data_IF_744419292881
#
_entry.id   IF_744419292881
#
_cell.length_a   1.000
_cell.length_b   1.000
_cell.length_c   1.000
_cell.angle_alpha   90.00
_cell.angle_beta   90.00
_cell.angle_gamma   90.00
#
_symmetry.space_group_name_H-M   'P 1'
#
loop_
_entity.id
_entity.type
_entity.pdbx_description
1 polymer ?
#
# COMPACT_ATOMS: atom_id res chain seq x y z
N UNK A 1 -3.32 -33.29 -11.46
CA UNK A 1 -2.06 -34.26 -12.35
C UNK A 1 -2.03 -35.10 -10.80
N UNK A 2 -1.19 -36.13 -11.29
CA UNK A 2 -0.25 -37.01 -9.98
C UNK A 2 0.21 -37.58 -10.34
N UNK A 3 0.95 -37.80 -8.87
CA UNK A 3 2.28 -38.76 -8.40
C UNK A 3 2.41 -39.79 -7.54
N UNK A 4 3.52 -40.33 -7.96
CA UNK A 4 3.78 -41.20 -6.42
C UNK A 4 3.52 -41.13 -4.93
N UNK A 5 4.05 -39.03 -4.56
CA UNK A 5 3.90 -38.52 -3.79
C UNK A 5 2.36 -37.69 -3.42
N UNK A 6 1.28 -37.86 -4.14
CA UNK A 6 0.17 -37.21 -4.07
C UNK A 6 -0.57 -36.98 -5.15
N UNK A 7 -1.43 -35.89 -5.16
CA UNK A 7 -2.24 -34.95 -5.94
C UNK A 7 -2.27 -33.86 -6.12
N UNK A 8 -2.35 -33.17 -7.36
CA UNK A 8 -2.55 -32.07 -7.43
C UNK A 8 -3.90 -31.34 -8.24
N UNK A 9 -4.48 -30.53 -7.86
CA UNK A 9 -5.61 -30.08 -8.37
C UNK A 9 -5.38 -28.58 -9.00
N UNK A 10 -5.55 -28.00 -10.63
CA UNK A 10 -5.42 -26.77 -10.38
C UNK A 10 -6.75 -26.11 -11.48
N UNK A 11 -6.30 -25.11 -11.29
CA UNK A 11 -7.59 -24.45 -12.22
C UNK A 11 -7.41 -24.14 -13.77
N UNK A 12 -8.79 -24.75 -14.46
CA UNK A 12 -8.61 -24.62 -15.89
C UNK A 12 -7.93 -23.45 -16.57
N UNK A 13 -8.20 -22.62 -15.89
CA UNK A 13 -7.24 -21.32 -16.59
C UNK A 13 -7.08 -20.13 -14.73
N UNK A 14 -6.39 -18.79 -15.08
CA UNK A 14 -5.65 -18.32 -13.89
C UNK A 14 -5.82 -16.80 -14.50
N UNK A 15 -6.75 -16.29 -15.06
CA UNK A 15 -7.04 -15.01 -15.65
C UNK A 15 -6.42 -13.77 -15.03
N UNK A 16 -6.48 -13.97 -13.59
CA UNK A 16 -6.14 -12.90 -12.91
C UNK A 16 -4.55 -12.69 -12.88
N UNK A 17 -4.05 -13.18 -13.45
CA UNK A 17 -2.42 -13.11 -13.79
C UNK A 17 -1.93 -12.00 -15.08
N UNK A 18 -2.85 -11.43 -15.86
CA UNK A 18 -3.16 -10.84 -16.85
C UNK A 18 -3.73 -9.48 -16.17
N UNK A 19 -2.33 -8.60 -15.86
CA UNK A 19 -3.26 -7.37 -15.18
C UNK A 19 -3.74 -6.07 -16.04
N UNK A 20 -3.23 -6.28 -17.83
CA UNK A 20 -3.55 -5.43 -18.08
C UNK A 20 -4.71 -5.77 -19.58
N UNK A 21 -5.14 -5.12 -20.29
CA UNK A 21 -5.80 -5.65 -21.37
C UNK A 21 -5.05 -6.56 -22.53
N UNK A 22 -4.43 -6.26 -22.52
CA UNK A 22 -2.75 -6.33 -23.75
C UNK A 22 -2.46 -7.97 -22.91
N UNK A 23 -1.67 -7.58 -21.94
CA UNK A 23 -1.68 -9.32 -21.74
C UNK A 23 -2.62 -10.53 -21.33
N UNK A 24 -3.99 -10.01 -21.56
CA UNK A 24 -5.43 -10.93 -21.24
C UNK A 24 -5.28 -11.51 -22.53
N UNK A 25 -5.25 -10.18 -23.70
CA UNK A 25 -5.54 -11.11 -24.92
C UNK A 25 -4.84 -11.60 -25.70
N UNK A 26 -3.41 -11.23 -25.50
CA UNK A 26 -2.61 -12.05 -25.90
C UNK A 26 -1.45 -13.21 -25.75
N UNK A 27 -2.25 -13.47 -24.15
CA UNK A 27 -2.19 -14.91 -23.53
C UNK A 27 -2.79 -15.86 -24.62
N UNK A 28 -4.34 -15.61 -25.31
CA UNK A 28 -5.06 -16.24 -26.26
C UNK A 28 -5.54 -17.66 -25.01
N UNK A 29 -5.46 -17.15 -23.63
CA UNK A 29 -6.58 -18.42 -23.02
C UNK A 29 -7.82 -18.35 -24.00
N UNK A 30 -8.71 -19.49 -24.09
CA UNK A 30 -9.96 -19.60 -24.55
C UNK A 30 -11.06 -19.69 -23.16
N UNK A 31 -10.20 -19.21 -21.86
CA UNK A 31 -11.17 -19.70 -20.95
C UNK A 31 -11.25 -17.68 -20.12
N UNK A 32 -10.09 -16.96 -20.61
CA UNK A 32 -9.81 -15.63 -20.24
C UNK A 32 -10.16 -15.00 -21.41
N UNK A 33 -11.09 -13.45 -20.66
CA UNK A 33 -10.99 -12.22 -21.45
C UNK A 33 -11.08 -10.77 -20.69
N UNK A 34 -11.20 -9.85 -21.24
CA UNK A 34 -11.03 -8.40 -20.15
C UNK A 34 -11.94 -7.70 -20.13
N UNK A 35 -12.22 -7.31 -19.02
CA UNK A 35 -13.80 -7.13 -18.64
C UNK A 35 -13.02 -5.60 -18.47
N UNK A 36 -13.90 -4.34 -19.62
CA UNK A 36 -13.22 -3.72 -19.47
C UNK A 36 -14.18 -2.35 -18.41
N UNK A 37 -14.88 -2.61 -17.75
CA UNK A 37 -15.80 -2.35 -16.57
C UNK A 37 -15.18 -2.75 -15.17
N UNK A 38 -14.74 -4.07 -15.16
CA UNK A 38 -14.00 -4.27 -13.80
C UNK A 38 -12.58 -4.04 -14.24
N UNK A 39 -12.28 -3.62 -14.85
CA UNK A 39 -10.41 -3.03 -15.40
C UNK A 39 -9.69 -4.63 -14.99
N UNK A 40 -10.35 -5.60 -15.44
CA UNK A 40 -9.45 -7.11 -14.81
C UNK A 40 -9.58 -7.88 -16.06
N UNK A 41 -8.89 -9.02 -16.15
CA UNK A 41 -9.21 -10.19 -16.95
C UNK A 41 -9.42 -11.26 -16.19
N UNK A 42 -10.76 -11.84 -16.66
CA UNK A 42 -11.52 -12.31 -15.72
C UNK A 42 -12.17 -13.67 -16.69
N UNK A 43 -12.65 -14.61 -15.55
CA UNK A 43 -13.26 -16.31 -16.72
C UNK A 43 -14.35 -16.00 -17.15
N UNK A 44 -14.46 -16.65 -18.55
CA UNK A 44 -15.79 -15.87 -19.35
C UNK A 44 -16.98 -16.81 -18.76
N UNK A 45 -16.79 -17.02 -17.40
CA UNK A 45 -18.10 -17.80 -16.56
C UNK A 45 -18.80 -17.14 -16.40
N UNK A 46 -18.91 -15.64 -17.23
CA UNK A 46 -19.97 -14.40 -17.32
C UNK A 46 -20.64 -14.07 -17.88
N UNK A 47 -21.92 -14.62 -17.94
CA UNK A 47 -22.69 -14.68 -19.40
C UNK A 47 -23.11 -13.56 -20.06
N UNK A 48 -22.99 -12.48 -19.06
CA UNK A 48 -23.53 -11.10 -19.35
C UNK A 48 -22.68 -9.99 -19.87
N UNK A 49 -21.67 -10.00 -19.41
CA UNK A 49 -20.10 -9.34 -19.47
C UNK A 49 -19.93 -9.43 -21.13
N UNK A 50 -19.18 -8.04 -22.07
CA UNK A 50 -18.95 -8.36 -23.24
C UNK A 50 -17.50 -7.88 -22.98
N UNK A 51 -16.88 -9.39 -22.96
CA UNK A 51 -15.64 -9.37 -22.56
C UNK A 51 -14.55 -9.09 -23.74
N UNK A 52 -13.44 -8.66 -24.13
CA UNK A 52 -12.54 -8.62 -25.00
C UNK A 52 -11.79 -9.61 -25.15
N UNK A 53 -12.07 -10.87 -25.61
CA UNK A 53 -10.64 -11.53 -26.25
C UNK A 53 -10.56 -11.94 -28.03
N UNK A 54 -9.29 -12.52 -28.02
CA UNK A 54 -9.45 -13.13 -29.21
C UNK A 54 -8.34 -14.23 -29.23
N UNK A 55 -8.71 -15.14 -29.10
CA UNK A 55 -8.28 -16.38 -29.40
C UNK A 55 -7.16 -16.76 -30.56
N UNK A 56 -7.51 -16.57 -31.44
CA UNK A 56 -7.30 -16.80 -32.87
C UNK A 56 -6.35 -16.44 -33.40
N UNK A 57 -6.45 -15.07 -33.35
CA UNK A 57 -5.41 -14.21 -33.68
C UNK A 57 -4.06 -13.48 -32.31
N UNK A 58 -4.79 -13.32 -31.44
CA UNK A 58 -4.19 -12.32 -30.22
C UNK A 58 -4.31 -10.76 -30.87
N UNK A 59 -5.78 -10.49 -31.09
CA UNK A 59 -5.57 -9.02 -31.94
C UNK A 59 -6.03 -8.16 -30.29
N UNK A 60 -5.17 -7.44 -29.95
CA UNK A 60 -5.42 -6.34 -29.00
C UNK A 60 -6.22 -5.40 -29.12
N UNK A 61 -6.27 -5.23 -30.41
CA UNK A 61 -6.35 -3.39 -31.13
C UNK A 61 -7.92 -3.02 -30.28
N UNK A 62 -8.59 -3.87 -29.96
CA UNK A 62 -9.87 -3.34 -28.79
C UNK A 62 -9.44 -2.99 -27.73
N UNK A 63 -8.56 -3.51 -26.92
CA UNK A 63 -7.71 -2.70 -25.70
C UNK A 63 -8.36 -0.97 -25.25
N UNK A 64 -8.91 -0.98 -24.21
CA UNK A 64 -8.90 0.27 -24.17
C UNK A 64 -7.23 1.01 -23.70
N UNK A 65 -7.03 2.47 -24.04
CA UNK A 65 -5.95 3.25 -23.83
C UNK A 65 -4.93 2.60 -21.92
N UNK A 66 -3.87 2.27 -21.62
CA UNK A 66 -3.39 2.06 -20.63
C UNK A 66 -3.33 3.17 -19.23
N UNK A 67 -3.63 2.94 -18.63
CA UNK A 67 -3.55 3.75 -16.86
C UNK A 67 -1.84 4.56 -17.27
N UNK A 68 -2.03 5.96 -16.66
CA UNK A 68 -0.65 6.53 -16.50
C UNK A 68 0.39 5.82 -15.38
N UNK A 69 1.37 5.60 -16.50
CA UNK A 69 2.47 5.22 -15.31
C UNK A 69 2.79 6.21 -14.40
N UNK A 70 3.33 5.70 -13.01
CA UNK A 70 3.97 6.43 -12.09
C UNK A 70 5.71 6.55 -12.14
N UNK A 71 5.92 7.45 -12.69
CA UNK A 71 7.36 8.05 -13.03
C UNK A 71 7.93 8.28 -11.61
N UNK A 72 9.24 6.96 -11.89
CA UNK A 72 10.00 6.90 -10.73
C UNK A 72 11.06 8.00 -10.21
N UNK A 73 11.57 8.74 -9.68
CA UNK A 73 12.11 9.50 -9.93
C UNK A 73 13.58 8.98 -9.06
N UNK A 74 14.63 9.04 -9.99
CA UNK A 74 16.00 8.41 -9.11
C UNK A 74 16.95 8.99 -9.46
N UNK A 75 18.20 9.35 -8.19
CA UNK A 75 19.36 10.38 -7.94
C UNK A 75 20.50 9.29 -8.24
N UNK A 76 21.35 9.32 -9.14
CA UNK A 76 23.31 8.55 -9.13
C UNK A 76 24.28 9.50 -9.05
N UNK A 77 25.06 9.62 -8.37
CA UNK A 77 26.28 10.25 -8.57
C UNK A 77 26.96 9.86 -9.96
N UNK A 78 27.60 10.97 -10.30
CA UNK A 78 29.07 10.42 -10.95
C UNK A 78 29.78 9.31 -10.86
N UNK A 79 29.82 8.96 -11.94
CA UNK A 79 30.84 7.66 -11.34
C UNK A 79 30.42 5.81 -11.23
N UNK A 80 28.90 6.20 -10.92
CA UNK A 80 28.28 5.68 -10.18
C UNK A 80 27.41 4.51 -11.13
N UNK A 81 26.68 3.60 -10.14
CA UNK A 81 26.14 2.19 -10.83
C UNK A 81 24.44 2.27 -11.03
N UNK A 82 24.18 2.70 -12.05
CA UNK A 82 22.89 2.87 -12.00
C UNK A 82 22.23 2.07 -12.70
N UNK A 83 20.69 0.90 -12.40
CA UNK A 83 19.89 0.02 -12.12
C UNK A 83 18.57 0.21 -12.54
N UNK A 84 17.89 0.15 -13.72
CA UNK A 84 16.65 0.27 -13.85
C UNK A 84 15.53 -0.93 -14.11
N UNK A 85 14.77 -1.45 -12.78
CA UNK A 85 13.89 -2.54 -13.24
C UNK A 85 12.96 -2.41 -14.45
N UNK A 86 12.58 -3.93 -15.45
CA UNK A 86 11.32 -3.74 -16.53
C UNK A 86 11.21 -5.19 -16.45
N UNK A 87 10.03 -5.76 -15.07
CA UNK A 87 10.02 -7.17 -15.34
C UNK A 87 9.30 -7.44 -16.68
N UNK A 88 9.56 -8.37 -17.72
CA UNK A 88 8.63 -8.36 -18.52
C UNK A 88 7.22 -9.28 -18.41
N UNK A 89 6.09 -8.91 -18.89
CA UNK A 89 4.80 -9.64 -18.09
C UNK A 89 4.75 -11.44 -18.35
N UNK A 90 5.16 -11.24 -20.37
CA UNK A 90 4.95 -12.43 -20.53
C UNK A 90 6.61 -13.21 -20.89
N UNK A 91 6.92 -14.69 -21.12
CA UNK A 91 8.04 -15.23 -21.66
C UNK A 91 8.40 -14.82 -22.72
N UNK A 92 7.39 -14.52 -23.33
CA UNK A 92 7.46 -14.63 -25.13
C UNK A 92 7.83 -13.00 -25.44
N UNK A 93 7.60 -12.15 -24.58
CA UNK A 93 8.01 -10.26 -24.79
C UNK A 93 9.39 -10.21 -24.92
N UNK A 94 9.80 -9.25 -25.32
CA UNK A 94 11.00 -8.70 -25.52
C UNK A 94 10.99 -6.96 -25.24
N UNK A 95 12.12 -6.88 -23.97
CA UNK A 95 11.71 -5.67 -23.66
C UNK A 95 12.74 -4.30 -24.24
N UNK A 96 12.23 -3.33 -24.67
CA UNK A 96 12.86 -2.50 -25.10
C UNK A 96 12.72 -0.59 -24.53
N UNK A 97 14.09 -0.08 -24.29
CA UNK A 97 14.38 1.01 -23.53
C UNK A 97 14.74 1.76 -24.18
N UNK A 98 14.10 3.16 -23.71
CA UNK A 98 14.52 4.29 -24.96
C UNK A 98 14.73 5.65 -23.29
N UNK A 99 15.57 6.55 -23.98
CA UNK A 99 16.13 7.18 -22.87
C UNK A 99 15.53 8.64 -23.79
N UNK A 100 14.89 9.42 -22.93
CA UNK A 100 13.33 10.39 -24.18
C UNK A 100 12.99 9.46 -25.41
N UNK A 101 13.56 10.21 -26.62
CA UNK A 101 12.82 9.60 -27.61
C UNK A 101 14.04 8.81 -28.50
N UNK A 102 15.02 8.69 -27.33
CA UNK A 102 16.27 7.91 -28.15
C UNK A 102 16.20 6.10 -27.80
N UNK A 103 16.11 5.61 -28.58
CA UNK A 103 15.97 3.75 -28.25
C UNK A 103 17.63 3.83 -27.79
N UNK A 104 17.31 2.64 -27.10
CA UNK A 104 18.94 2.49 -26.05
C UNK A 104 19.30 1.23 -26.91
N UNK A 105 20.69 1.21 -26.91
CA UNK A 105 21.35 -0.43 -27.68
C UNK A 105 22.41 -0.90 -26.67
N UNK A 106 22.32 -2.16 -26.54
CA UNK A 106 23.14 -2.76 -25.24
C UNK A 106 25.14 -2.26 -25.85
N UNK A 107 26.15 -2.01 -24.83
CA UNK A 107 26.76 -1.70 -24.89
C UNK A 107 27.82 -2.29 -23.53
N UNK A 108 29.37 -1.92 -24.09
CA UNK A 108 29.88 -2.22 -22.51
C UNK A 108 29.42 -1.58 -21.26
N UNK A 109 29.09 -0.42 -21.43
CA UNK A 109 28.95 0.67 -20.25
C UNK A 109 27.38 0.48 -20.00
N UNK A 110 26.35 0.26 -20.82
CA UNK A 110 24.48 0.09 -20.85
C UNK A 110 24.43 -1.03 -21.64
N UNK A 111 24.28 -2.10 -20.53
CA UNK A 111 23.90 -3.46 -20.19
C UNK A 111 22.39 -3.45 -20.58
N UNK A 112 21.76 -3.99 -21.36
CA UNK A 112 20.63 -4.37 -21.32
C UNK A 112 20.07 -5.81 -21.15
N UNK A 113 19.72 -6.15 -20.01
CA UNK A 113 19.27 -7.69 -19.35
C UNK A 113 17.52 -7.47 -19.58
N UNK A 114 17.26 -8.69 -19.28
CA UNK A 114 15.89 -9.35 -19.51
C UNK A 114 14.95 -8.80 -18.84
N UNK A 115 15.10 -8.42 -18.09
CA UNK A 115 14.35 -7.73 -16.65
C UNK A 115 14.51 -6.02 -16.35
N UNK A 116 15.88 -5.72 -16.91
CA UNK A 116 16.43 -4.33 -16.46
C UNK A 116 17.39 -3.93 -17.44
N UNK A 117 18.07 -2.42 -17.29
CA UNK A 117 18.77 -1.43 -17.92
C UNK A 117 19.88 -1.88 -16.73
N UNK A 118 20.84 -2.06 -17.06
CA UNK A 118 21.73 -1.51 -16.30
C UNK A 118 23.22 -0.48 -16.64
N UNK A 119 23.42 0.68 -15.85
CA UNK A 119 24.33 1.70 -16.64
C UNK A 119 25.27 1.82 -15.46
N UNK A 120 26.80 0.94 -16.23
CA UNK A 120 28.16 1.47 -15.51
C UNK A 120 28.68 2.87 -15.45
N UNK A 121 29.06 3.22 -14.86
CA UNK A 121 29.80 4.38 -14.36
C UNK A 121 29.21 5.93 -15.53
N UNK A 122 28.30 6.04 -14.01
CA UNK A 122 27.19 6.91 -14.75
C UNK A 122 27.51 8.13 -15.10
N UNK A 123 27.55 8.77 -16.36
CA UNK A 123 27.93 10.29 -16.54
C UNK A 123 26.58 11.66 -16.36
N UNK A 124 26.67 12.62 -16.56
CA UNK A 124 25.91 13.59 -16.83
C UNK A 124 24.87 13.30 -18.17
N UNK A 125 25.46 12.41 -18.92
CA UNK A 125 24.58 12.13 -20.37
C UNK A 125 23.70 10.89 -19.87
N UNK A 126 23.56 10.42 -18.91
CA UNK A 126 22.37 9.45 -18.13
C UNK A 126 21.49 10.09 -17.66
N UNK A 127 21.45 11.69 -17.17
CA UNK A 127 20.00 11.98 -16.84
C UNK A 127 19.08 11.63 -17.70
N UNK A 128 18.00 11.99 -16.96
CA UNK A 128 16.64 12.21 -18.05
C UNK A 128 15.24 10.83 -17.72
N UNK A 129 14.35 10.94 -18.89
CA UNK A 129 13.32 10.46 -18.40
C UNK A 129 13.94 8.99 -19.54
N UNK A 130 13.33 7.83 -18.84
CA UNK A 130 14.02 6.74 -19.45
C UNK A 130 12.50 5.47 -19.15
N UNK A 131 12.15 5.45 -20.73
CA UNK A 131 10.73 4.37 -20.72
C UNK A 131 11.53 3.80 -20.68
N UNK A 132 10.65 2.08 -20.60
CA UNK A 132 10.56 0.79 -20.56
C UNK A 132 9.26 0.08 -20.83
N UNK A 133 9.18 -0.40 -22.57
CA UNK A 133 8.00 -0.70 -22.80
C UNK A 133 8.25 -2.56 -23.13
N UNK A 134 7.58 -3.31 -23.07
CA UNK A 134 6.77 -4.51 -23.05
C UNK A 134 6.72 -4.55 -24.99
N UNK A 135 7.65 -5.65 -25.63
CA UNK A 135 7.27 -5.55 -26.99
C UNK A 135 6.70 -6.87 -27.38
N UNK A 136 5.57 -7.45 -27.73
CA UNK A 136 4.87 -8.70 -27.83
C UNK A 136 4.57 -9.01 -29.28
N UNK A 137 4.57 -10.01 -30.06
CA UNK A 137 4.33 -10.45 -31.17
C UNK A 137 2.93 -11.39 -31.25
N UNK A 138 1.92 -10.78 -31.96
CA UNK A 138 0.65 -12.17 -32.23
C UNK A 138 0.40 -12.31 -33.54
N UNK A 139 -0.32 -13.08 -33.98
CA UNK A 139 -0.79 -12.99 -35.49
C UNK A 139 -1.40 -11.84 -36.02
N UNK A 140 -1.70 -11.14 -35.44
CA UNK A 140 -2.67 -9.84 -35.50
C UNK A 140 -1.23 -8.38 -35.61
N UNK A 141 -0.43 -8.74 -35.26
CA UNK A 141 0.72 -7.44 -35.39
C UNK A 141 1.39 -7.47 -33.95
N UNK A 142 2.41 -6.72 -34.05
CA UNK A 142 2.99 -6.37 -32.63
C UNK A 142 2.91 -5.47 -31.76
N UNK A 143 2.15 -5.75 -30.85
CA UNK A 143 1.60 -4.91 -29.78
C UNK A 143 2.35 -4.70 -28.65
N UNK A 144 2.75 -2.66 -28.01
CA UNK A 144 3.82 -2.37 -27.18
C UNK A 144 2.88 -1.68 -26.08
N UNK A 145 3.60 -2.33 -25.04
CA UNK A 145 2.99 -1.49 -23.41
C UNK A 145 3.78 -0.98 -23.31
N UNK A 146 4.31 0.07 -22.23
CA UNK A 146 5.07 0.51 -21.31
C UNK A 146 4.81 -0.01 -20.15
N UNK A 147 6.09 -0.59 -19.26
CA UNK A 147 6.05 -1.08 -17.74
C UNK A 147 6.05 -0.70 -16.99
N UNK A 148 7.21 0.37 -17.28
CA UNK A 148 7.99 1.72 -15.84
C UNK A 148 8.63 2.74 -16.71
N UNK A 149 8.41 3.37 -15.87
CA UNK A 149 8.79 5.31 -16.60
C UNK A 149 10.00 5.60 -15.24
N UNK A 150 10.88 6.14 -15.44
CA UNK A 150 12.04 6.18 -14.15
C UNK A 150 12.49 7.99 -15.01
N UNK A 151 12.36 9.05 -13.88
CA UNK A 151 13.35 10.65 -14.57
C UNK A 151 14.63 10.32 -13.25
N UNK A 152 15.51 10.07 -13.97
CA UNK A 152 17.18 10.06 -13.90
C UNK A 152 17.80 11.77 -13.05
N UNK A 153 17.94 11.77 -12.05
CA UNK A 153 18.97 12.69 -11.64
C UNK A 153 20.41 12.07 -11.78
N UNK A 154 21.55 13.10 -11.93
CA UNK A 154 22.86 12.87 -11.89
C UNK A 154 23.58 13.79 -11.06
N UNK A 155 23.82 13.39 -9.54
CA UNK A 155 24.53 14.42 -9.01
C UNK A 155 26.23 14.16 -8.83
N UNK A 156 26.56 15.49 -8.96
CA UNK A 156 27.91 15.93 -9.06
C UNK A 156 28.65 15.04 -7.93
N UNK A 157 29.87 14.67 -8.15
CA UNK A 157 31.01 13.55 -7.58
C UNK A 157 31.69 14.98 -6.51
N UNK A 158 30.81 15.32 -5.85
CA UNK A 158 31.31 16.40 -4.76
C UNK A 158 32.61 15.53 -3.59
N UNK A 159 33.63 15.94 -3.46
CA UNK A 159 34.37 14.90 -2.54
C UNK A 159 33.85 15.26 -1.15
N UNK A 160 33.13 16.40 -0.39
CA UNK A 160 32.85 16.43 0.66
C UNK A 160 31.22 16.45 1.24
N UNK A 161 30.47 15.60 0.94
CA UNK A 161 28.97 15.45 1.00
C UNK A 161 29.07 13.83 0.50
N UNK A 162 29.27 13.48 1.82
CA UNK A 162 28.75 12.05 2.28
C UNK A 162 27.50 11.53 2.32
N UNK A 163 26.98 12.15 0.91
CA UNK A 163 25.47 11.25 0.46
C UNK A 163 25.18 10.18 0.70
N UNK A 164 23.87 9.90 2.04
CA UNK A 164 23.85 8.44 2.59
C UNK A 164 23.07 7.69 0.89
N UNK A 165 23.41 6.41 0.94
CA UNK A 165 23.25 5.54 0.14
C UNK A 165 21.70 5.43 -0.07
N UNK A 166 20.48 6.10 -0.32
CA UNK A 166 19.18 6.07 -0.53
C UNK A 166 18.96 4.93 -1.58
N UNK A 167 19.14 3.56 -0.49
CA UNK A 167 18.81 2.01 -1.37
C UNK A 167 16.93 1.77 -1.92
N UNK A 168 16.75 2.23 -3.03
CA UNK A 168 15.45 2.01 -3.25
C UNK A 168 14.77 1.17 -3.03
N UNK A 169 14.02 1.08 -1.31
CA UNK A 169 13.25 0.09 -0.92
C UNK A 169 11.83 0.10 -1.81
N UNK A 170 11.79 -1.31 -2.36
CA UNK A 170 10.71 -1.98 -3.30
C UNK A 170 9.69 -1.87 -2.03
N UNK A 171 8.81 -0.63 -2.91
CA UNK A 171 7.56 -0.36 -2.93
C UNK A 171 6.39 -1.30 -2.89
N UNK A 172 6.03 -2.11 -1.75
CA UNK A 172 5.40 -3.27 -1.34
C UNK A 172 3.64 -2.78 -0.97
N UNK A 173 3.37 -2.18 -1.96
CA UNK A 173 1.75 -1.57 -2.28
C UNK A 173 1.01 -2.60 -2.13
N UNK A 174 0.90 -3.07 -0.71
CA UNK A 174 0.04 -4.04 -0.73
C UNK A 174 -1.07 -3.25 -0.73
N UNK A 175 -2.53 -3.59 -0.24
CA UNK A 175 -3.95 -2.67 -0.20
C UNK A 175 -3.56 -1.91 1.26
N UNK A 176 -4.25 -0.79 1.13
CA UNK A 176 -4.16 0.03 2.28
C UNK A 176 -4.91 -0.62 3.74
N UNK A 177 -4.24 -1.93 4.74
CA UNK A 177 -4.83 -2.57 5.69
C UNK A 177 -5.15 -2.00 6.81
N UNK A 178 -4.81 -0.44 6.73
CA UNK A 178 -5.18 1.05 7.94
C UNK A 178 -6.97 0.83 7.93
N UNK A 179 -7.29 0.50 6.63
CA UNK A 179 -8.81 0.79 6.91
C UNK A 179 -9.04 -0.69 7.41
N UNK A 180 -8.80 -1.81 6.77
CA UNK A 180 -8.88 -3.22 7.46
C UNK A 180 -8.74 -3.34 9.41
N UNK A 181 -7.41 -2.64 9.37
CA UNK A 181 -7.01 -2.22 10.88
C UNK A 181 -8.14 -1.45 11.94
N UNK A 182 -8.68 -0.31 11.25
CA UNK A 182 -9.67 -0.13 11.99
C UNK A 182 -11.24 -0.59 12.23
N UNK A 183 -11.45 -1.15 11.11
CA UNK A 183 -13.00 -2.00 11.20
C UNK A 183 -12.01 -2.97 12.17
N UNK A 184 -11.37 -3.94 12.21
CA UNK A 184 -11.28 -4.91 13.37
C UNK A 184 -11.36 -4.21 14.43
N UNK A 185 -10.64 -2.89 14.79
CA UNK A 185 -10.32 -2.53 16.35
C UNK A 185 -11.87 -1.63 16.59
N UNK A 186 -12.69 -1.26 15.61
CA UNK A 186 -13.89 -1.12 15.83
C UNK A 186 -15.04 -2.52 16.78
N UNK A 187 -14.80 -3.36 15.96
CA UNK A 187 -15.20 -4.83 16.23
C UNK A 187 -14.63 -5.28 17.51
N UNK A 188 -13.61 -5.14 17.96
CA UNK A 188 -13.21 -5.64 19.28
C UNK A 188 -13.52 -4.25 20.38
N UNK A 189 -13.55 -3.45 19.86
CA UNK A 189 -14.06 -2.64 20.93
C UNK A 189 -15.59 -2.72 20.96
N UNK A 190 -16.68 -3.29 20.29
CA UNK A 190 -18.13 -3.27 20.46
C UNK A 190 -18.26 -4.64 20.68
N UNK A 191 -17.29 -5.51 20.52
CA UNK A 191 -17.47 -6.73 21.43
C UNK A 191 -16.74 -6.58 22.60
N UNK A 192 -16.04 -5.63 23.18
CA UNK A 192 -15.36 -5.98 24.79
C UNK A 192 -16.80 -5.11 25.41
N UNK A 193 -17.47 -3.92 24.64
CA UNK A 193 -18.30 -3.39 25.38
C UNK A 193 -20.05 -4.37 25.24
N UNK A 194 -20.06 -5.19 24.65
CA UNK A 194 -21.11 -6.10 24.85
C UNK A 194 -20.70 -7.18 26.08
N UNK A 195 -19.60 -7.45 25.98
CA UNK A 195 -19.09 -8.28 26.72
C UNK A 195 -19.46 -7.87 28.34
N UNK A 196 -18.79 -6.35 28.35
CA UNK A 196 -18.72 -5.78 29.67
C UNK A 196 -20.68 -5.49 30.03
N UNK A 197 -21.55 -5.38 29.05
CA UNK A 197 -22.81 -5.45 29.12
C UNK A 197 -23.41 -6.34 29.64
N UNK A 198 -23.19 -7.71 29.04
CA UNK A 198 -23.80 -8.66 29.45
C UNK A 198 -23.15 -9.12 30.80
N UNK A 199 -22.04 -8.85 30.96
CA UNK A 199 -21.02 -9.08 32.37
C UNK A 199 -22.20 -8.34 33.77
N UNK A 200 -22.42 -7.04 33.30
CA UNK A 200 -22.92 -6.24 34.15
C UNK A 200 -24.35 -6.61 34.39
N UNK A 201 -25.30 -6.82 33.02
CA UNK A 201 -26.01 -7.74 33.06
C UNK A 201 -26.50 -8.89 33.94
N UNK A 202 -25.50 -9.71 33.87
CA UNK A 202 -25.32 -11.16 34.28
C UNK A 202 -24.65 -10.95 35.45
N UNK A 203 -24.37 -9.89 36.53
CA UNK A 203 -23.98 -9.99 37.99
C UNK A 203 -24.92 -9.08 38.75
N UNK A 204 -26.40 -8.06 38.21
CA UNK A 204 -27.10 -7.93 38.74
C UNK A 204 -28.24 -8.59 39.62
N UNK A 205 -28.08 -9.59 39.71
CA UNK A 205 -29.13 -10.22 41.11
C UNK A 205 -28.32 -10.34 42.12
N UNK A 206 -27.42 -9.33 43.04
CA UNK A 206 -27.36 -8.96 44.22
C UNK A 206 -26.63 -7.77 44.59
N UNK A 207 -26.69 -7.09 45.46
CA UNK A 207 -25.99 -5.97 46.16
C UNK A 207 -26.63 -4.84 45.41
N UNK A 208 -27.76 -4.61 45.66
CA UNK A 208 -28.32 -2.99 45.86
C UNK A 208 -29.96 -2.85 46.42
N UNK A 209 -30.14 -3.07 48.01
CA UNK A 209 -31.20 -2.66 48.34
C UNK A 209 -30.99 -1.90 49.61
N UNK A 210 -31.99 -0.95 49.96
CA UNK A 210 -31.95 0.13 50.40
C UNK A 210 -31.06 1.45 49.67
N UNK A 211 -31.65 2.57 49.49
CA UNK A 211 -32.72 3.42 50.07
C UNK A 211 -34.03 4.07 48.99
N UNK A 212 -35.15 4.02 49.08
CA UNK A 212 -36.19 4.94 49.28
C UNK A 212 -37.40 5.00 48.95
N UNK A 213 -38.07 5.36 49.90
CA UNK A 213 -39.35 5.35 49.87
C UNK A 213 -39.80 6.39 50.91
N UNK A 214 -40.38 7.50 50.78
CA UNK A 214 -41.57 8.67 51.40
C UNK A 214 -41.53 9.43 50.60
N UNK A 215 -42.38 9.75 49.39
CA UNK A 215 -42.96 11.19 48.97
C UNK A 215 -43.49 11.66 50.06
N UNK A 216 -43.69 13.09 50.66
CA UNK A 216 -44.77 14.18 50.73
C UNK A 216 -44.04 15.44 49.79
N UNK A 217 -45.30 16.21 49.15
CA UNK A 217 -45.07 17.78 48.85
C UNK A 217 -45.54 18.55 50.10
N UNK A 218 -45.28 19.86 49.80
CA UNK A 218 -46.25 21.05 50.32
C UNK A 218 -44.95 21.63 51.25
N UNK A 219 -45.45 22.91 51.33
CA UNK A 219 -45.54 23.89 50.38
C UNK A 219 -44.65 25.62 50.14
N UNK A 220 -45.10 26.28 49.81
CA UNK A 220 -45.16 28.15 49.06
C UNK A 220 -43.93 28.42 49.95
N UNK A 221 -43.64 29.24 49.59
CA UNK A 221 -42.95 30.64 49.76
C UNK A 221 -42.24 31.44 50.67
N UNK A 222 -41.19 31.38 50.74
CA UNK A 222 -40.87 32.63 51.43
C UNK A 222 -39.59 33.41 51.14
N UNK A 223 -38.68 34.55 51.41
CA UNK A 223 -37.87 35.22 50.63
C UNK A 223 -37.04 36.09 51.40
N UNK A 224 -35.88 36.72 51.06
CA UNK A 224 -34.89 37.33 51.69
C UNK A 224 -33.97 37.33 53.20
N UNK A 225 -32.59 37.29 52.65
CA UNK A 225 -31.40 37.74 53.17
C UNK A 225 -31.03 37.64 54.81
N UNK A 226 -29.35 36.83 55.46
CA UNK A 226 -28.77 37.64 55.47
C UNK A 226 -29.06 37.80 57.29
N UNK A 227 -27.90 36.80 57.99
CA UNK A 227 -26.89 37.39 59.00
C UNK A 227 -25.79 36.29 59.04
N UNK A 228 -24.52 36.82 59.16
CA UNK A 228 -22.91 36.67 59.95
C UNK A 228 -22.89 37.04 61.27
N UNK A 229 -22.16 36.45 62.78
CA UNK A 229 -20.55 36.44 62.40
C UNK A 229 -20.29 35.28 63.37
N UNK A 230 -18.68 35.10 63.53
CA UNK A 230 -18.05 34.64 64.27
C UNK A 230 -18.44 33.45 64.78
N UNK A 231 -17.15 32.53 65.43
CA UNK A 231 -15.46 32.81 65.78
C UNK A 231 -14.93 31.14 66.11
N UNK A 232 -13.70 30.54 66.07
CA UNK A 232 -12.72 31.46 66.30
C UNK A 232 -11.40 30.36 65.53
N UNK A 233 -10.29 30.83 65.29
CA UNK A 233 -9.03 31.19 66.38
C UNK A 233 -8.83 29.38 66.97
N UNK A 234 -7.32 29.07 66.99
CA UNK A 234 -5.96 29.09 67.20
C UNK A 234 -4.83 28.70 66.07
N UNK A 235 -4.13 29.11 65.67
CA UNK A 235 -2.78 29.23 65.34
C UNK A 235 -1.73 28.13 66.14
N UNK A 236 -0.27 27.55 65.75
CA UNK A 236 0.61 27.65 64.14
C UNK A 236 0.81 26.61 63.94
N UNK A 237 2.00 26.17 63.38
CA UNK A 237 3.19 26.72 62.80
C UNK A 237 3.76 26.62 61.47
N UNK A 238 5.01 26.43 61.56
CA UNK A 238 5.89 25.91 60.19
C UNK A 238 6.97 24.89 59.92
N UNK A 239 7.39 24.55 59.35
CA UNK A 239 8.95 24.04 58.55
C UNK A 239 9.19 23.90 57.31
N UNK A 240 10.00 24.22 56.68
CA UNK A 240 10.83 23.35 54.98
C UNK A 240 11.97 23.44 55.57
N UNK A 241 12.78 22.66 54.17
CA UNK A 241 12.45 22.32 53.09
C UNK A 241 13.51 21.06 52.91
N UNK A 242 13.62 20.18 51.66
CA UNK A 242 14.68 20.14 51.02
C UNK A 242 15.08 18.89 50.39
N UNK A 243 14.82 18.89 48.99
CA UNK A 243 16.15 18.50 48.19
C UNK A 243 16.27 16.71 48.04
N UNK A 244 16.67 16.23 47.18
CA UNK A 244 17.70 14.73 46.95
C UNK A 244 17.47 14.64 45.46
N UNK A 245 18.75 14.47 44.91
CA UNK A 245 19.00 14.29 43.87
C UNK A 245 20.09 12.99 43.31
N UNK A 246 19.44 11.62 42.85
CA UNK A 246 20.81 10.93 42.51
C UNK A 246 20.08 10.06 41.44
N UNK A 247 21.33 10.39 39.92
CA UNK A 247 21.61 9.31 38.67
C UNK A 247 22.43 8.31 39.57
N UNK A 248 22.33 7.18 38.66
CA UNK A 248 23.34 6.38 38.67
C UNK A 248 23.71 5.59 37.24
N UNK A 249 24.60 5.51 36.40
CA UNK A 249 24.66 4.81 34.85
C UNK A 249 25.96 3.74 36.00
N UNK A 250 25.56 2.38 35.62
CA UNK A 250 26.95 1.06 35.21
C UNK A 250 25.83 -0.06 35.24
N UNK A 251 26.66 -0.76 34.54
CA UNK A 251 27.82 -0.97 32.88
C UNK A 251 27.45 -1.29 32.03
#
# INVERSE_FOLDING_TARGET
AGSDQGAAQISLANCERSLSCIDCVLARDPYCGWDAAGAACVSLSTPERHLIQNVAAGDASLCPDADPIKVVSLSVRVGGKLELSCPPPSSLTNVRWEQGNRVLTSSPRQQILLDKLLILNATAGDAGHYCCSSVERSKAGEFTTTVAEYQVSIDPADPNVCVRSVTPKPQTNGPSVAGLHAVIALLVIALAALSAWTFCKRYRPQFLNCTNRSEQTQEAVGHQNAARPAMAEAKPLVSEPQNSCRNNNAV
#
